data_IF_817485310615
#
_entry.id   IF_817485310615
#
_cell.length_a   1.000
_cell.length_b   1.000
_cell.length_c   1.000
_cell.angle_alpha   90.00
_cell.angle_beta   90.00
_cell.angle_gamma   90.00
#
_symmetry.space_group_name_H-M   'P 1'
#
loop_
_entity.id
_entity.type
_entity.pdbx_description
1 polymer ?
#
# COMPACT_ATOMS: atom_id res chain seq x y z
N UNK A 1 -1.87 -21.68 -9.81
CA UNK A 1 -2.71 -20.20 -8.95
C UNK A 1 -2.15 -18.63 -10.14
N UNK A 2 -2.42 -18.23 -10.65
CA UNK A 2 -2.25 -17.06 -11.80
C UNK A 2 -2.89 -16.20 -10.52
N UNK A 3 -1.36 -15.39 -10.37
CA UNK A 3 -1.36 -13.87 -10.05
C UNK A 3 -1.51 -12.66 -11.07
N UNK A 4 -1.93 -11.95 -10.74
CA UNK A 4 -1.98 -10.22 -12.09
C UNK A 4 -1.08 -9.06 -11.01
N UNK A 5 -0.09 -8.97 -10.94
CA UNK A 5 0.19 -7.71 -10.45
C UNK A 5 -0.29 -6.54 -11.48
N UNK A 6 -0.72 -5.16 -10.64
CA UNK A 6 -1.16 -3.33 -10.98
C UNK A 6 -1.24 -2.47 -10.10
N UNK A 7 -0.92 -1.49 -10.71
CA UNK A 7 -0.87 -1.09 -10.18
C UNK A 7 -2.57 -0.75 -9.37
N UNK A 8 -2.50 -0.20 -7.99
CA UNK A 8 -3.44 0.01 -6.93
C UNK A 8 -4.22 1.26 -7.77
N UNK A 9 -6.15 1.36 -7.43
CA UNK A 9 -6.55 2.33 -7.61
C UNK A 9 -7.32 2.70 -6.71
N UNK A 10 -7.34 3.84 -6.58
CA UNK A 10 -8.58 4.75 -4.89
C UNK A 10 -9.99 3.49 -4.31
N UNK A 11 -9.89 2.93 -5.55
CA UNK A 11 -11.06 1.61 -4.55
C UNK A 11 -10.00 0.66 -4.04
N UNK A 12 -9.19 0.28 -3.72
CA UNK A 12 -8.01 -0.85 -3.59
C UNK A 12 -7.68 0.07 -2.17
N UNK A 13 -7.79 0.75 -1.74
CA UNK A 13 -7.27 1.74 -0.61
C UNK A 13 -8.21 1.52 0.42
N UNK A 14 -9.34 1.23 1.32
CA UNK A 14 -9.66 0.20 1.93
C UNK A 14 -8.76 -1.08 2.44
N UNK A 15 -8.78 -2.08 1.05
CA UNK A 15 -8.04 -3.24 1.27
C UNK A 15 -6.69 -3.44 1.62
N UNK A 16 -5.99 -1.64 0.86
CA UNK A 16 -4.58 -1.95 1.02
C UNK A 16 -4.11 -1.31 2.58
N UNK A 17 -5.58 -0.17 3.57
CA UNK A 17 -5.06 0.18 4.76
C UNK A 17 -5.42 -1.02 5.92
N UNK A 18 -5.96 -1.88 5.01
CA UNK A 18 -6.37 -3.25 6.05
C UNK A 18 -4.93 -3.87 6.01
N UNK A 19 -4.66 -4.54 4.91
CA UNK A 19 -2.76 -5.05 4.66
C UNK A 19 -2.26 -4.53 5.30
N UNK A 20 -1.98 -2.40 5.70
CA UNK A 20 -1.21 -2.16 6.51
C UNK A 20 -1.38 -2.27 7.90
N UNK A 21 -2.47 -2.53 7.99
CA UNK A 21 -3.17 -2.95 9.77
C UNK A 21 -2.51 -4.18 10.01
N UNK A 22 -2.61 -4.94 9.26
CA UNK A 22 -1.43 -6.55 9.35
C UNK A 22 -0.58 -6.97 9.20
N UNK A 23 0.35 -6.07 8.95
CA UNK A 23 1.51 -5.92 8.75
C UNK A 23 2.31 -5.22 10.02
N UNK A 24 1.70 -4.22 10.42
CA UNK A 24 1.77 -3.35 12.01
C UNK A 24 1.38 -4.01 13.03
N UNK A 25 0.42 -5.31 12.79
CA UNK A 25 0.12 -6.14 14.22
C UNK A 25 1.45 -7.18 14.07
N UNK A 26 1.52 -8.00 12.70
CA UNK A 26 2.94 -8.45 12.66
C UNK A 26 4.05 -8.33 13.39
N UNK A 27 4.53 -6.94 12.71
CA UNK A 27 5.76 -6.03 13.46
C UNK A 27 5.37 -5.26 14.96
N UNK A 28 4.53 -5.94 15.42
CA UNK A 28 3.96 -5.91 17.05
C UNK A 28 4.03 -4.33 17.43
N UNK A 29 3.02 -3.39 16.12
CA UNK A 29 3.50 -1.99 16.58
C UNK A 29 1.96 -1.81 16.15
N UNK A 30 0.72 -2.04 16.02
CA UNK A 30 -0.81 -1.91 15.70
C UNK A 30 -0.89 -0.54 15.99
N UNK A 31 -0.70 0.24 17.32
CA UNK A 31 -1.22 1.46 17.69
C UNK A 31 -0.45 2.09 16.45
N UNK A 32 0.83 2.38 16.08
CA UNK A 32 1.32 3.02 15.26
C UNK A 32 0.68 3.70 14.00
N UNK A 33 -0.16 2.87 13.19
CA UNK A 33 -1.01 2.96 11.83
C UNK A 33 -2.08 3.96 12.52
N UNK A 34 -2.04 5.27 12.00
CA UNK A 34 -2.62 6.55 12.23
C UNK A 34 -3.52 6.88 10.93
N UNK A 35 -2.96 6.56 9.98
CA UNK A 35 -3.63 6.93 8.74
C UNK A 35 -4.86 6.30 8.17
N UNK A 36 -5.47 6.61 7.35
CA UNK A 36 -7.01 6.26 7.16
C UNK A 36 -6.88 6.61 5.31
N UNK A 37 -8.23 6.16 5.09
CA UNK A 37 -8.68 5.89 3.04
C UNK A 37 -8.57 7.67 2.83
N UNK A 38 -8.66 8.18 3.96
CA UNK A 38 -9.05 9.68 3.38
C UNK A 38 -8.26 10.17 3.24
N UNK A 39 -7.03 10.32 4.19
CA UNK A 39 -5.52 10.72 4.03
C UNK A 39 -4.53 10.06 2.78
N UNK A 40 -4.40 8.77 2.34
CA UNK A 40 -4.04 8.41 1.59
C UNK A 40 -4.95 8.80 -0.19
N UNK A 41 -6.26 9.24 -0.18
CA UNK A 41 -6.55 10.01 -1.28
C UNK A 41 -6.31 11.09 -1.53
N UNK A 42 -6.00 11.96 -0.22
CA UNK A 42 -5.32 13.51 -0.33
C UNK A 42 -4.13 12.90 -0.94
N UNK A 43 -2.98 12.09 -0.47
CA UNK A 43 -1.87 11.93 -0.20
C UNK A 43 -1.34 10.83 -1.78
N UNK A 44 -2.18 11.05 -2.51
CA UNK A 44 -2.58 10.24 -3.60
C UNK A 44 -1.10 10.46 -4.51
N UNK A 45 -0.28 11.15 -4.54
CA UNK A 45 0.32 11.49 -5.57
C UNK A 45 1.73 11.01 -4.94
N UNK A 46 1.92 10.90 -3.77
CA UNK A 46 2.98 11.00 -2.66
C UNK A 46 3.54 9.55 -2.98
N UNK A 47 2.65 8.28 -2.95
CA UNK A 47 3.26 6.89 -2.90
C UNK A 47 2.77 6.62 -4.31
N UNK A 48 3.26 5.55 -4.59
CA UNK A 48 2.58 4.21 -5.21
C UNK A 48 2.35 3.19 -4.98
N UNK A 49 1.71 2.15 -5.22
CA UNK A 49 1.11 0.49 -4.37
C UNK A 49 0.72 -0.14 -5.61
N UNK A 50 1.65 -1.41 -6.21
CA UNK A 50 1.20 -2.07 -6.31
C UNK A 50 0.36 -3.71 -5.89
N UNK A 51 -0.96 -4.11 -6.50
CA UNK A 51 -1.26 -5.22 -5.86
C UNK A 51 -1.28 -6.65 -6.65
N UNK A 52 -1.26 -7.67 -5.96
CA UNK A 52 -1.15 -8.79 -6.32
C UNK A 52 -2.68 -9.35 -5.86
N UNK A 53 -2.97 -9.45 -7.83
CA UNK A 53 -4.78 -9.57 -7.89
C UNK A 53 -5.21 -11.21 -8.29
N UNK A 54 -6.06 -12.17 -7.39
CA UNK A 54 -6.23 -13.40 -8.28
C UNK A 54 -7.19 -13.36 -9.70
N UNK A 55 -7.50 -14.11 -9.88
CA UNK A 55 -8.66 -13.80 -11.62
C UNK A 55 -9.48 -13.66 -11.12
N UNK A 56 -10.31 -14.54 -9.88
CA UNK A 56 -11.31 -14.30 -9.19
C UNK A 56 -11.86 -12.32 -8.49
N UNK A 57 -10.40 -11.44 -8.80
CA UNK A 57 -10.64 -10.43 -8.65
C UNK A 57 -10.04 -9.97 -7.18
N UNK A 58 -9.93 -10.78 -6.23
CA UNK A 58 -9.45 -10.57 -5.12
C UNK A 58 -8.41 -10.13 -4.95
N UNK A 59 -7.53 -8.95 -4.49
CA UNK A 59 -6.58 -8.29 -3.96
C UNK A 59 -5.82 -9.16 -2.64
N UNK A 60 -4.57 -10.01 -2.76
CA UNK A 60 -4.24 -11.18 -1.99
C UNK A 60 -2.68 -10.88 -1.54
N UNK A 61 -2.08 -9.38 -1.86
CA UNK A 61 -0.94 -8.60 -1.63
C UNK A 61 -1.27 -7.73 -2.04
N UNK A 62 0.12 -6.63 -1.47
CA UNK A 62 0.46 -5.46 -1.79
C UNK A 62 2.02 -4.99 -1.69
N UNK A 63 2.44 -3.86 -2.30
CA UNK A 63 3.69 -3.16 -2.42
C UNK A 63 3.74 -1.87 -2.58
N UNK A 64 3.63 -1.10 -1.34
CA UNK A 64 4.04 0.28 -1.33
C UNK A 64 5.43 0.87 -1.68
N UNK A 65 5.19 1.90 -2.10
CA UNK A 65 6.43 2.72 -2.40
C UNK A 65 6.31 4.22 -2.74
N UNK A 66 7.45 5.04 -2.05
CA UNK A 66 7.51 6.57 -2.67
C UNK A 66 8.79 6.49 -2.92
N UNK A 67 8.81 7.53 -3.92
CA UNK A 67 10.17 8.14 -4.24
C UNK A 67 11.11 8.83 -3.20
N UNK A 68 12.06 8.64 -2.92
CA UNK A 68 12.97 9.70 -1.70
C UNK A 68 14.30 10.12 -2.69
N UNK A 69 14.87 11.14 -2.34
CA UNK A 69 15.94 11.92 -3.25
C UNK A 69 16.66 12.16 -1.70
N UNK A 70 18.22 11.96 -1.82
CA UNK A 70 19.03 12.21 -0.86
C UNK A 70 19.90 13.46 -0.88
N UNK A 71 19.90 14.57 -0.56
CA UNK A 71 20.25 15.95 -1.18
C UNK A 71 21.80 15.55 -0.93
N UNK A 72 22.55 14.83 -0.28
CA UNK A 72 23.83 14.46 -0.11
C UNK A 72 24.07 13.40 -0.76
N UNK A 73 23.41 12.12 -1.71
CA UNK A 73 24.10 10.88 -1.92
C UNK A 73 23.69 11.06 -3.43
N UNK A 74 22.47 11.80 -3.93
CA UNK A 74 21.46 11.04 -4.92
C UNK A 74 20.71 10.46 -4.13
N UNK A 75 19.59 9.96 -5.27
CA UNK A 75 19.06 8.54 -5.55
C UNK A 75 19.14 7.56 -3.88
#
# INVERSE_FOLDING_TARGET
>A
MKYIIRQAEEKDYPQILQYIKYLALFEEAPDKVLNTVDFMKQEKDLFGCYVAETEDGKVVGMALYFFAYFTWVGK
#
